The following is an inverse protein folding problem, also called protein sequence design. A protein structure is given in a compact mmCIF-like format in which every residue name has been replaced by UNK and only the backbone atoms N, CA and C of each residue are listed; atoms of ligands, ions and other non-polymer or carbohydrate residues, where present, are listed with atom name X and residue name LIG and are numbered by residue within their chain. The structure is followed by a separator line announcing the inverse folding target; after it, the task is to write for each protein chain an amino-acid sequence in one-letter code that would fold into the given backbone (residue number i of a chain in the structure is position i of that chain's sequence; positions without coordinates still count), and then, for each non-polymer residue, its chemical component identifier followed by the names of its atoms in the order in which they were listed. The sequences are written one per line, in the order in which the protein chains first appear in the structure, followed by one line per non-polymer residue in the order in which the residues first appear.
data_IF_298301160552
#
_entry.id   IF_298301160552
#
_cell.length_a   1.000
_cell.length_b   1.000
_cell.length_c   1.000
_cell.angle_alpha   90.00
_cell.angle_beta   90.00
_cell.angle_gamma   90.00
#
_symmetry.space_group_name_H-M   'P 1'
#
loop_
_entity.id
_entity.type
_entity.pdbx_description
1 polymer ?
#
# COMPACT_ATOMS: atom_id res chain seq x y z
N UNK A 1 -28.16 -12.25 14.10
CA UNK A 1 -28.41 -12.09 12.53
C UNK A 1 -27.81 -10.55 12.31
N UNK A 2 -27.37 -10.14 10.89
CA UNK A 2 -26.49 -9.08 11.04
C UNK A 2 -25.14 -10.21 10.05
N UNK A 3 -24.82 -10.00 8.86
CA UNK A 3 -25.34 -9.97 8.01
C UNK A 3 -24.49 -9.10 7.23
N UNK A 4 -23.59 -9.13 5.98
CA UNK A 4 -22.55 -8.50 5.39
C UNK A 4 -21.08 -8.52 5.67
N UNK A 5 -20.17 -8.69 4.86
CA UNK A 5 -20.07 -8.55 3.55
C UNK A 5 -19.23 -9.24 3.06
N UNK A 6 -19.04 -11.22 2.78
CA UNK A 6 -17.48 -11.52 2.45
C UNK A 6 -18.23 -11.51 0.35
N UNK A 7 -17.74 -10.11 0.06
CA UNK A 7 -17.31 -9.67 -1.70
C UNK A 7 -16.08 -10.62 -2.10
N UNK A 8 -16.29 -12.03 -2.14
CA UNK A 8 -15.19 -12.50 -2.69
C UNK A 8 -14.03 -11.56 -3.83
N UNK A 9 -13.63 -11.28 -3.08
CA UNK A 9 -12.66 -10.68 -4.37
C UNK A 9 -11.93 -9.05 -4.57
N UNK A 10 -13.09 -8.19 -4.08
CA UNK A 10 -12.74 -6.78 -3.62
C UNK A 10 -11.65 -6.10 -2.69
N UNK A 11 -10.87 -5.80 -2.74
CA UNK A 11 -9.91 -4.88 -1.95
C UNK A 11 -10.71 -3.96 -2.03
N UNK A 12 -10.92 -3.52 -0.23
CA UNK A 12 -11.28 -2.01 -0.12
C UNK A 12 -10.28 -1.00 0.26
N UNK A 13 -10.22 0.42 0.29
CA UNK A 13 -9.75 1.01 0.40
C UNK A 13 -8.81 0.66 1.65
N UNK A 14 -9.26 0.49 3.12
CA UNK A 14 -9.31 -0.11 4.53
C UNK A 14 -7.98 -1.31 4.43
N UNK A 15 -8.34 -2.20 3.30
CA UNK A 15 -7.25 -3.31 2.96
C UNK A 15 -6.16 -2.90 1.95
N UNK A 16 -6.15 -1.85 1.83
CA UNK A 16 -5.05 -1.22 0.93
C UNK A 16 -4.35 -0.20 2.01
N UNK A 17 -5.03 0.40 2.28
CA UNK A 17 -4.13 0.82 3.46
C UNK A 17 -3.69 0.54 4.35
N UNK A 18 -3.88 -0.84 4.66
CA UNK A 18 -3.60 -1.31 5.70
C UNK A 18 -2.09 -2.23 4.93
N UNK A 19 -2.25 -2.47 4.03
CA UNK A 19 -1.46 -3.47 3.18
C UNK A 19 0.26 -2.02 3.01
N UNK A 20 -0.49 -0.73 2.21
CA UNK A 20 0.42 -0.04 2.25
C UNK A 20 1.34 0.33 3.37
N UNK A 21 0.74 0.34 5.10
CA UNK A 21 1.52 0.66 6.03
C UNK A 21 2.14 -0.66 6.18
N UNK A 22 1.95 -1.32 6.13
CA UNK A 22 2.34 -2.95 6.80
C UNK A 22 4.10 -2.79 5.70
N UNK A 23 4.31 -2.50 4.36
CA UNK A 23 5.41 -2.23 3.45
C UNK A 23 5.72 -1.07 4.44
N UNK A 24 5.40 -0.13 4.07
CA UNK A 24 5.92 1.30 4.97
C UNK A 24 6.57 0.67 6.02
N UNK A 25 5.81 0.17 7.38
CA UNK A 25 7.13 -1.08 8.63
C UNK A 25 8.51 -1.29 8.04
N UNK A 26 8.33 -1.93 6.84
CA UNK A 26 9.40 -3.20 6.49
C UNK A 26 10.24 -2.07 5.70
N UNK A 27 9.94 -1.64 4.83
CA UNK A 27 11.07 -0.43 4.72
C UNK A 27 11.69 0.58 5.54
N UNK A 28 10.91 0.80 6.85
CA UNK A 28 11.84 1.26 7.75
C UNK A 28 12.37 0.72 8.54
N UNK A 29 11.90 -0.44 8.57
CA UNK A 29 12.82 -1.61 9.83
C UNK A 29 14.45 -2.27 8.84
N UNK A 30 14.00 -1.50 7.72
CA UNK A 30 15.36 -2.01 6.65
C UNK A 30 16.37 -1.23 6.55
N UNK A 31 15.95 0.24 7.00
CA UNK A 31 16.60 1.14 6.87
C UNK A 31 16.44 2.23 5.58
N UNK A 32 14.94 1.87 5.27
CA UNK A 32 14.48 2.81 3.73
C UNK A 32 13.92 3.57 4.39
N UNK A 33 14.12 5.06 4.15
CA UNK A 33 13.77 6.18 4.60
C UNK A 33 13.40 7.29 3.92
N UNK A 34 14.47 7.61 2.36
CA UNK A 34 14.68 9.14 2.56
C UNK A 34 12.98 9.32 1.17
N UNK A 35 13.11 8.04 0.75
CA UNK A 35 11.93 8.23 -0.49
C UNK A 35 11.05 7.59 -0.82
N UNK A 36 11.09 6.02 -0.06
CA UNK A 36 10.08 5.36 0.40
C UNK A 36 8.68 5.75 1.34
N UNK A 37 9.03 5.88 1.60
CA UNK A 37 8.34 6.57 3.26
C UNK A 37 7.36 7.70 2.22
N UNK A 38 7.90 8.70 1.97
CA UNK A 38 6.54 9.89 1.08
C UNK A 38 5.87 9.37 0.08
N UNK A 39 6.20 8.41 -0.67
CA UNK A 39 5.88 8.30 -1.89
C UNK A 39 4.60 7.25 -1.81
N UNK A 40 4.68 5.99 -0.39
CA UNK A 40 4.20 5.17 0.10
C UNK A 40 2.42 6.30 0.84
N UNK A 41 3.38 7.33 1.74
CA UNK A 41 2.20 7.93 2.02
C UNK A 41 1.44 8.85 0.84
N UNK A 42 1.99 9.28 -0.30
CA UNK A 42 1.26 9.56 -1.01
C UNK A 42 -0.02 8.69 -2.01
N UNK A 43 0.63 7.27 -1.73
CA UNK A 43 -0.65 5.84 -2.54
C UNK A 43 -1.50 6.00 -1.52
N UNK A 44 -1.20 6.10 0.01
CA UNK A 44 -2.26 6.32 0.82
C UNK A 44 -3.55 7.13 0.71
N UNK A 45 -2.87 8.38 0.42
CA UNK A 45 -3.81 9.47 -0.12
C UNK A 45 -4.23 9.43 -1.38
N UNK A 46 -3.64 9.04 -2.15
CA UNK A 46 -4.49 8.70 -3.35
C UNK A 46 -5.52 7.76 -2.91
N UNK A 47 -5.20 6.68 -2.31
CA UNK A 47 -6.56 5.37 -2.37
C UNK A 47 -7.63 6.19 -1.41
N UNK A 48 -7.22 6.82 -0.48
CA UNK A 48 -8.60 7.43 0.59
C UNK A 48 -8.93 8.81 -0.59
N UNK A 49 -8.79 9.13 -1.71
CA UNK A 49 -9.25 10.34 -2.62
C UNK A 49 -9.62 9.42 -3.44
N UNK A 50 -9.86 8.34 -3.78
CA UNK A 50 -10.19 7.87 -5.06
C UNK A 50 -9.65 7.80 -6.16
N UNK A 51 -8.10 8.37 -6.00
CA UNK A 51 -7.59 8.82 -7.46
C UNK A 51 -7.15 7.97 -8.12
N UNK A 52 -6.67 6.90 -7.54
CA UNK A 52 -6.05 5.29 -7.62
C UNK A 52 -7.15 4.02 -6.97
N UNK A 53 -7.26 3.15 -7.57
CA UNK A 53 -7.77 1.54 -7.26
C UNK A 53 -6.75 0.90 -6.40
N UNK A 54 -7.57 0.59 -5.01
CA UNK A 54 -6.98 -0.10 -3.75
C UNK A 54 -6.24 -1.37 -4.57
N UNK A 55 -6.29 -2.20 -5.19
CA UNK A 55 -5.21 -3.31 -5.58
C UNK A 55 -4.37 -2.78 -6.86
N UNK A 56 -4.48 -1.65 -7.55
CA UNK A 56 -3.20 -0.38 -7.87
C UNK A 56 -2.52 -0.08 -7.09
N UNK A 57 -2.54 0.67 -6.67
CA UNK A 57 -2.21 1.37 -5.26
C UNK A 57 -1.18 0.03 -4.16
N UNK A 58 -2.00 -1.24 -4.01
CA UNK A 58 -0.44 -2.27 -3.90
C UNK A 58 0.57 -2.29 -4.66
N UNK A 59 -0.31 -2.73 -5.87
CA UNK A 59 0.99 -3.08 -6.51
C UNK A 59 2.07 -2.07 -6.90
N UNK A 60 1.75 -0.88 -6.59
CA UNK A 60 2.54 0.22 -6.63
C UNK A 60 3.44 0.16 -5.73
N UNK A 61 2.98 0.16 -4.05
CA UNK A 61 3.83 0.01 -3.01
C UNK A 61 4.60 -1.55 -3.19
N UNK A 62 4.46 -2.21 -3.67
CA UNK A 62 4.87 -3.48 -3.64
C UNK A 62 6.40 -3.12 -4.38
N UNK A 63 5.93 -2.46 -5.72
CA UNK A 63 7.20 -1.89 -6.45
C UNK A 63 8.18 -0.92 -6.19
N UNK A 64 8.16 0.24 -5.29
CA UNK A 64 8.64 0.76 -4.54
C UNK A 64 9.73 -0.19 -3.43
N UNK A 65 8.66 -0.98 -2.79
CA UNK A 65 9.72 -1.87 -1.79
C UNK A 65 10.99 -2.38 -2.66
N UNK A 66 10.50 -3.20 -4.00
CA UNK A 66 11.40 -3.74 -4.59
C UNK A 66 12.53 -3.54 -5.38
N UNK A 67 11.96 -1.93 -5.54
CA UNK A 67 12.92 -1.23 -6.81
C UNK A 67 14.40 -0.98 -5.72
N UNK A 68 14.14 -0.79 -4.35
CA UNK A 68 15.22 -0.66 -4.04
C UNK A 68 16.42 -2.03 -3.60
N UNK A 69 15.68 -2.92 -3.48
CA UNK A 69 16.40 -4.66 -3.29
C UNK A 69 17.01 -4.84 -4.83
N UNK A 70 16.69 -4.16 -5.57
CA UNK A 70 17.32 -4.31 -6.96
C UNK A 70 18.49 -3.82 -6.99
N UNK A 71 19.06 -2.28 -6.67
CA UNK A 71 20.13 -1.33 -6.42
C UNK A 71 21.15 -2.09 -5.75
N UNK A 72 21.31 -2.94 -5.52
CA UNK A 72 22.06 -3.77 -4.69
C UNK A 72 22.31 -5.21 -5.21
#
# INVERSE_FOLDING_TARGET
MNGEHVEAGKIFDGDAIMAIRCIMQECASMGGNDSEIPDLMRLIQKVENGEIEPNEAIFQAEAIKESEMAYH
#
